data_IF_424483123061
#
_entry.id   IF_424483123061
#
_cell.length_a   1.000
_cell.length_b   1.000
_cell.length_c   1.000
_cell.angle_alpha   90.00
_cell.angle_beta   90.00
_cell.angle_gamma   90.00
#
_symmetry.space_group_name_H-M   'P 1'
#
loop_
_entity.id
_entity.type
_entity.pdbx_description
1 polymer ?
#
# COMPACT_ATOMS: atom_id res chain seq x y z
N UNK A 1 1.12 -7.26 -5.12
CA UNK A 1 2.63 -6.72 -4.93
C UNK A 1 2.75 -5.58 -4.73
N UNK A 2 3.66 -5.03 -4.16
CA UNK A 2 4.37 -3.64 -4.08
C UNK A 2 4.42 -3.03 -5.54
N UNK A 3 4.71 -3.79 -6.92
CA UNK A 3 4.98 -3.22 -8.28
C UNK A 3 3.42 -3.64 -8.93
N UNK A 4 2.67 -4.02 -8.55
CA UNK A 4 0.88 -3.94 -8.52
C UNK A 4 0.45 -2.64 -8.58
N UNK A 5 1.40 -1.68 -7.37
CA UNK A 5 -0.04 -0.71 -6.66
C UNK A 5 0.43 0.61 -7.90
N UNK A 6 -0.81 1.32 -7.64
CA UNK A 6 -1.02 2.60 -8.68
C UNK A 6 -1.26 3.51 -7.58
N UNK A 7 -1.28 4.41 -8.22
CA UNK A 7 -2.07 6.27 -7.64
C UNK A 7 -2.95 5.75 -8.31
N UNK A 8 -3.69 6.24 -6.80
CA UNK A 8 -5.05 6.35 -7.21
C UNK A 8 -6.16 5.18 -7.17
N UNK A 9 -5.32 4.06 -6.67
CA UNK A 9 -6.00 2.83 -5.66
C UNK A 9 -5.89 3.49 -4.82
N UNK A 10 -7.11 2.43 -4.11
CA UNK A 10 -7.30 2.99 -2.19
C UNK A 10 -7.31 1.38 -1.58
N UNK A 11 -6.36 1.14 -0.62
CA UNK A 11 -6.22 0.28 0.23
C UNK A 11 -7.20 -0.89 1.05
N UNK A 12 -7.36 -1.94 0.81
CA UNK A 12 -8.49 -2.28 0.75
C UNK A 12 -8.10 -3.04 2.47
N UNK A 13 -7.33 -2.98 2.89
CA UNK A 13 -6.89 -3.88 4.24
C UNK A 13 -5.20 -2.99 4.04
N UNK A 14 -5.00 -3.25 5.89
CA UNK A 14 -3.99 -2.54 6.23
C UNK A 14 -2.83 -3.21 5.43
N UNK A 15 -1.68 -2.03 5.23
CA UNK A 15 0.04 -2.49 5.32
C UNK A 15 0.56 -2.97 6.33
N UNK A 16 1.22 -3.82 6.55
CA UNK A 16 1.76 -4.09 7.99
C UNK A 16 3.34 -4.79 7.62
N UNK A 17 4.48 -4.49 8.08
CA UNK A 17 5.78 -4.86 8.41
C UNK A 17 5.49 -6.57 8.48
N UNK A 18 6.58 -7.09 8.31
CA UNK A 18 6.76 -8.32 9.02
C UNK A 18 6.74 -8.54 10.06
N UNK A 19 6.72 -7.93 10.83
CA UNK A 19 6.72 -7.86 12.63
C UNK A 19 5.56 -6.86 12.66
N UNK A 20 4.30 -7.02 11.83
CA UNK A 20 2.85 -6.63 12.72
C UNK A 20 2.82 -5.39 12.83
N UNK A 21 3.72 -4.34 12.23
CA UNK A 21 3.48 -2.52 12.41
C UNK A 21 2.40 -1.98 11.43
N UNK A 22 1.67 -1.44 11.41
CA UNK A 22 0.92 -0.78 10.40
C UNK A 22 1.45 0.07 10.00
N UNK A 23 1.29 0.22 8.72
CA UNK A 23 2.45 1.06 8.11
C UNK A 23 1.53 2.02 7.52
N UNK A 24 0.03 1.61 6.87
CA UNK A 24 -1.02 2.28 5.90
C UNK A 24 -2.38 1.74 6.54
N UNK A 25 -3.20 2.22 6.86
CA UNK A 25 -4.28 1.72 6.88
C UNK A 25 -5.15 1.46 5.87
N UNK A 26 -6.22 0.44 6.10
CA UNK A 26 -7.11 0.40 4.92
C UNK A 26 -8.34 1.75 5.31
N UNK A 27 -8.20 1.80 3.43
CA UNK A 27 -9.14 3.13 3.29
C UNK A 27 -7.90 4.53 2.59
N UNK A 28 -6.87 4.07 3.18
CA UNK A 28 -5.72 5.04 2.16
C UNK A 28 -5.83 4.61 1.28
N UNK A 29 -5.84 6.14 0.82
CA UNK A 29 -5.45 6.56 -0.91
C UNK A 29 -3.95 6.40 -1.23
N UNK A 30 -3.69 5.59 -2.46
CA UNK A 30 -1.73 5.43 -2.69
C UNK A 30 -1.77 6.61 -3.28
N UNK A 31 -0.66 7.38 -3.07
CA UNK A 31 0.25 8.35 -3.59
C UNK A 31 1.22 7.98 -3.88
N UNK A 32 2.02 8.72 -5.17
CA UNK A 32 3.26 8.99 -5.40
C UNK A 32 4.30 8.31 -4.22
N UNK A 33 3.71 9.32 -3.19
CA UNK A 33 4.99 9.44 -1.85
C UNK A 33 4.52 8.07 -1.23
N UNK A 34 3.18 7.38 -1.00
CA UNK A 34 3.41 6.58 -0.61
C UNK A 34 3.98 5.33 -1.12
N UNK A 35 4.22 5.35 -2.36
CA UNK A 35 4.52 4.05 -3.09
C UNK A 35 6.36 4.10 -2.78
N UNK A 36 6.70 5.43 -2.63
CA UNK A 36 8.24 5.90 -2.19
C UNK A 36 8.28 5.34 -1.11
N UNK A 37 7.56 5.45 0.07
CA UNK A 37 8.01 5.19 1.49
C UNK A 37 7.82 3.25 1.27
N UNK A 38 6.49 2.97 0.74
CA UNK A 38 6.48 1.67 0.68
C UNK A 38 7.51 0.48 0.09
N UNK A 39 8.13 0.94 -0.76
CA UNK A 39 9.36 0.59 -1.51
C UNK A 39 10.55 1.14 -0.58
N UNK A 40 10.85 1.72 0.20
CA UNK A 40 11.61 1.81 1.15
C UNK A 40 11.96 0.99 1.97
N UNK A 41 10.30 0.60 2.95
CA UNK A 41 10.11 -0.65 4.05
C UNK A 41 10.36 -1.95 3.49
N UNK A 42 9.81 -1.89 1.89
CA UNK A 42 10.21 -3.38 1.73
C UNK A 42 11.45 -3.71 1.32
N UNK A 43 12.01 -2.63 1.43
CA UNK A 43 13.84 -2.76 1.05
C UNK A 43 14.35 -2.66 2.32
N UNK A 44 14.18 -2.41 3.49
CA UNK A 44 14.75 -2.59 4.90
C UNK A 44 13.73 -3.38 5.58
N UNK A 45 12.64 -3.06 5.98
CA UNK A 45 12.25 -4.10 6.93
C UNK A 45 11.37 -5.31 6.11
N UNK A 46 10.78 -5.20 5.14
CA UNK A 46 10.29 -5.69 4.66
C UNK A 46 8.57 -5.41 4.87
N UNK A 47 7.46 -6.06 3.94
CA UNK A 47 6.18 -5.80 4.07
C UNK A 47 5.64 -6.70 3.70
N UNK A 48 4.59 -6.84 4.73
CA UNK A 48 3.66 -8.21 4.78
C UNK A 48 2.62 -8.09 3.29
N UNK A 49 2.95 -9.49 2.26
CA UNK A 49 2.34 -9.10 1.77
C UNK A 49 0.94 -10.64 1.53
N UNK A 50 0.14 -10.93 0.66
CA UNK A 50 0.01 -9.73 -0.58
C UNK A 50 -0.65 -8.19 0.32
N UNK A 51 -0.47 -7.42 -0.74
CA UNK A 51 -1.28 -6.02 -0.43
C UNK A 51 -2.69 -5.91 -0.97
N UNK A 52 -3.72 -5.61 -0.45
CA UNK A 52 -5.12 -5.75 -0.85
C UNK A 52 -5.57 -4.49 -1.57
N UNK A 53 -5.71 -4.04 -2.51
CA UNK A 53 -5.90 -2.86 -3.17
C UNK A 53 -7.74 -2.65 -3.86
N UNK A 54 -8.52 -1.42 -3.66
CA UNK A 54 -9.47 -1.61 -4.91
C UNK A 54 -9.03 0.10 -5.63
N UNK A 55 -9.92 -0.59 -7.02
CA UNK A 55 -9.67 0.36 -8.04
C UNK A 55 -10.23 1.53 -7.60
N UNK A 56 -9.70 2.94 -8.24
CA UNK A 56 -9.82 4.20 -8.11
C UNK A 56 -11.77 4.32 -8.38
N UNK A 57 -12.66 4.78 -7.71
CA UNK A 57 -13.68 4.83 -8.02
C UNK A 57 -14.32 5.45 -9.52
N UNK A 58 -15.14 4.92 -10.17
CA UNK A 58 -15.39 5.71 -11.59
C UNK A 58 -15.15 7.16 -11.39
N UNK A 59 -14.74 7.75 -12.69
CA UNK A 59 -15.04 9.34 -13.09
C UNK A 59 -16.62 9.59 -12.99
N UNK A 60 -16.76 10.32 -12.94
CA UNK A 60 -18.48 10.88 -13.23
C UNK A 60 -18.71 11.56 -14.68
#
# INVERSE_FOLDING_TARGET
>A
MLKDLRVGQTLAENVVTRDGIVLVATGYAITETLLERLGNFAASTGVKEPIYVRPPPPEK
#
